data_IF_577579292998
#
_entry.id   IF_577579292998
#
_cell.length_a   1.000
_cell.length_b   1.000
_cell.length_c   1.000
_cell.angle_alpha   90.00
_cell.angle_beta   90.00
_cell.angle_gamma   90.00
#
_symmetry.space_group_name_H-M   'P 1'
#
loop_
_entity.id
_entity.type
_entity.pdbx_description
1 polymer ?
#
# COMPACT_ATOMS: atom_id res chain seq x y z
N UNK A 1 -13.93 69.54 -2.52
CA UNK A 1 -12.85 69.07 -2.08
C UNK A 1 -12.36 67.92 -1.14
N UNK A 2 -13.27 68.32 -0.43
CA UNK A 2 -13.28 67.73 1.37
C UNK A 2 -13.81 66.18 1.08
N UNK A 3 -14.69 66.20 0.21
CA UNK A 3 -15.81 64.63 -0.08
C UNK A 3 -15.03 63.78 -1.21
N UNK A 4 -14.30 64.58 -1.86
CA UNK A 4 -13.44 63.51 -3.09
C UNK A 4 -12.47 62.71 -2.16
N UNK A 5 -11.71 63.32 -0.95
CA UNK A 5 -10.84 62.74 -0.07
C UNK A 5 -11.83 61.96 0.65
N UNK A 6 -12.79 61.86 0.94
CA UNK A 6 -13.31 61.27 1.58
C UNK A 6 -13.66 59.41 1.05
N UNK A 7 -14.05 59.91 -0.25
CA UNK A 7 -14.43 59.17 -0.98
C UNK A 7 -12.91 57.86 -1.36
N UNK A 8 -12.18 58.09 -1.61
CA UNK A 8 -10.26 57.91 -2.11
C UNK A 8 -9.92 57.10 -0.04
N UNK A 9 -10.14 57.36 0.83
CA UNK A 9 -10.32 56.90 1.86
C UNK A 9 -11.12 56.23 2.32
N UNK A 10 -12.14 55.34 1.85
CA UNK A 10 -12.93 54.44 1.93
C UNK A 10 -12.94 53.61 1.23
N UNK A 11 -12.14 53.94 -0.17
CA UNK A 11 -11.86 52.84 -1.52
C UNK A 11 -10.46 52.11 -0.45
N UNK A 12 -9.61 52.86 0.20
CA UNK A 12 -8.28 51.89 0.47
C UNK A 12 -8.82 51.58 1.32
N UNK A 13 -9.57 51.77 2.62
CA UNK A 13 -9.99 50.76 3.65
C UNK A 13 -10.22 48.89 3.14
N UNK A 14 -11.42 50.03 2.54
CA UNK A 14 -12.00 48.76 1.53
C UNK A 14 -11.08 47.59 0.71
N UNK A 15 -10.40 48.27 0.13
CA UNK A 15 -8.87 47.23 -0.48
C UNK A 15 -8.62 46.54 0.65
N UNK A 16 -7.72 47.53 1.72
CA UNK A 16 -7.35 46.85 3.27
C UNK A 16 -7.99 45.71 3.37
N UNK A 17 -9.11 45.89 4.02
CA UNK A 17 -9.98 44.75 4.64
C UNK A 17 -10.17 43.88 3.98
N UNK A 18 -10.40 43.89 2.52
CA UNK A 18 -10.57 42.38 1.40
C UNK A 18 -8.97 41.75 1.47
N UNK A 19 -7.56 42.71 1.55
CA UNK A 19 -6.35 42.07 1.71
C UNK A 19 -6.08 41.06 3.03
N UNK A 20 -6.87 42.04 4.53
CA UNK A 20 -6.46 41.63 4.97
C UNK A 20 -7.94 40.11 5.77
N UNK A 21 -8.88 40.00 4.73
CA UNK A 21 -9.87 39.17 5.07
C UNK A 21 -8.98 37.43 3.94
N UNK A 22 -8.52 38.07 2.90
CA UNK A 22 -8.11 36.79 2.15
C UNK A 22 -6.75 36.61 2.86
N UNK A 23 -5.82 37.04 3.56
CA UNK A 23 -4.67 36.88 3.94
C UNK A 23 -5.02 35.85 5.40
N UNK A 24 -6.43 35.83 5.94
CA UNK A 24 -6.43 35.40 7.39
C UNK A 24 -7.11 34.07 7.06
N UNK A 25 -7.90 33.29 5.63
CA UNK A 25 -8.88 32.83 5.09
C UNK A 25 -7.85 32.05 4.79
N UNK A 26 -6.51 32.30 3.93
CA UNK A 26 -5.20 31.95 3.75
C UNK A 26 -4.47 30.78 4.66
N UNK A 27 -4.53 32.06 5.72
CA UNK A 27 -3.90 31.96 7.15
C UNK A 27 -4.50 30.39 7.81
N UNK A 28 -5.30 30.29 7.47
CA UNK A 28 -6.59 29.40 8.42
C UNK A 28 -6.58 28.29 8.02
N UNK A 29 -6.38 28.22 6.50
CA UNK A 29 -6.73 26.91 5.67
C UNK A 29 -5.21 26.35 5.74
N UNK A 30 -4.42 27.37 6.08
CA UNK A 30 -2.99 26.69 6.52
C UNK A 30 -2.74 25.81 7.65
N UNK A 31 -3.30 26.67 8.48
CA UNK A 31 -3.35 26.43 9.79
C UNK A 31 -3.98 24.70 9.83
N UNK A 32 -5.30 24.82 9.34
CA UNK A 32 -5.64 23.28 9.05
C UNK A 32 -5.40 22.14 8.72
N UNK A 33 -4.85 22.52 7.66
CA UNK A 33 -3.59 21.90 7.01
C UNK A 33 -2.57 21.21 7.65
N UNK A 34 -1.81 21.96 8.38
CA UNK A 34 -0.70 21.51 9.20
C UNK A 34 -1.60 20.55 10.13
N UNK A 35 -2.54 20.88 11.34
CA UNK A 35 -3.39 20.34 12.31
C UNK A 35 -3.68 18.68 11.94
N UNK A 36 -3.90 18.76 10.58
CA UNK A 36 -4.28 17.48 9.95
C UNK A 36 -3.29 16.51 9.56
N UNK A 37 -1.88 17.19 9.35
CA UNK A 37 -0.71 17.02 8.84
C UNK A 37 -0.17 16.10 10.31
N UNK A 38 -0.46 17.13 11.36
CA UNK A 38 0.19 17.01 12.52
C UNK A 38 -0.43 15.72 13.32
N UNK A 39 -2.14 15.78 12.94
CA UNK A 39 -3.36 14.51 13.79
C UNK A 39 -2.66 13.03 12.70
N UNK A 40 -2.25 13.26 11.43
CA UNK A 40 -2.31 12.27 10.57
C UNK A 40 -0.77 11.88 11.00
N UNK A 41 0.49 12.23 11.34
CA UNK A 41 1.70 11.69 11.57
C UNK A 41 1.55 10.94 13.18
N UNK A 42 0.39 11.39 14.20
CA UNK A 42 0.60 10.96 15.62
C UNK A 42 -0.17 9.34 15.38
N UNK A 43 -1.43 9.85 14.54
CA UNK A 43 -1.72 8.43 14.26
C UNK A 43 -1.39 7.33 13.75
N UNK A 44 -0.12 7.78 13.20
CA UNK A 44 1.06 7.14 12.24
C UNK A 44 1.99 6.43 13.27
N UNK A 45 2.38 7.39 14.05
CA UNK A 45 3.18 6.78 14.58
C UNK A 45 2.86 5.83 16.38
N UNK A 46 1.28 6.33 16.47
CA UNK A 46 0.68 5.19 17.29
C UNK A 46 0.56 3.83 16.86
N UNK A 47 0.00 3.71 15.36
CA UNK A 47 0.11 2.62 14.68
C UNK A 47 0.98 1.69 14.41
N UNK A 48 2.66 2.24 14.20
CA UNK A 48 3.64 2.10 14.63
C UNK A 48 4.34 1.20 15.70
N UNK A 49 3.80 1.87 16.88
CA UNK A 49 3.82 1.39 18.00
C UNK A 49 2.78 -0.11 18.75
N UNK A 50 2.16 0.57 18.30
CA UNK A 50 1.49 -1.16 17.81
C UNK A 50 1.54 -1.95 17.55
N UNK A 51 1.78 -1.97 16.41
CA UNK A 51 2.21 -3.46 15.39
C UNK A 51 3.28 -4.11 15.67
N UNK A 52 4.42 -2.89 16.27
CA UNK A 52 5.54 -3.46 17.01
C UNK A 52 5.59 -4.44 18.14
N UNK A 53 4.82 -3.51 18.94
CA UNK A 53 4.82 -4.36 20.23
C UNK A 53 3.69 -5.70 20.33
N UNK A 54 3.25 -5.58 19.33
CA UNK A 54 2.31 -6.90 19.44
C UNK A 54 3.60 -8.57 18.68
N UNK A 55 4.58 -8.24 18.44
CA UNK A 55 5.66 -9.41 18.12
C UNK A 55 6.17 -9.51 19.00
N UNK A 56 6.81 -8.30 19.53
CA UNK A 56 7.77 -8.17 20.86
C UNK A 56 7.10 -9.00 21.94
N UNK A 57 6.04 -9.03 22.18
CA UNK A 57 5.17 -9.39 23.19
C UNK A 57 5.55 -11.00 23.39
N UNK A 58 4.86 -11.31 21.76
CA UNK A 58 4.48 -12.76 21.43
C UNK A 58 6.22 -12.98 21.37
N UNK A 59 7.15 -13.24 21.24
CA UNK A 59 8.62 -13.36 20.68
C UNK A 59 8.96 -13.53 22.77
N UNK A 60 8.94 -12.38 23.35
CA UNK A 60 8.75 -12.73 24.70
C UNK A 60 8.34 -13.93 25.62
N UNK A 61 7.02 -13.80 24.65
CA UNK A 61 6.33 -14.76 25.51
C UNK A 61 6.90 -16.14 25.41
N UNK A 62 7.15 -16.33 24.27
CA UNK A 62 7.58 -17.74 23.56
C UNK A 62 8.76 -18.23 24.04
N UNK A 63 9.80 -17.58 24.71
CA UNK A 63 11.17 -17.47 25.08
C UNK A 63 10.67 -17.86 26.47
N UNK A 64 10.41 -17.06 27.24
CA UNK A 64 9.72 -17.17 28.69
C UNK A 64 9.10 -18.78 28.89
N UNK A 65 7.44 -19.06 28.16
CA UNK A 65 7.47 -20.22 28.41
C UNK A 65 8.38 -21.44 28.02
N UNK A 66 9.42 -21.24 27.07
CA UNK A 66 10.60 -22.12 26.58
C UNK A 66 11.89 -22.09 27.93
N UNK A 67 12.11 -21.29 28.65
CA UNK A 67 13.02 -20.82 29.33
C UNK A 67 12.56 -21.56 30.91
N UNK A 68 10.93 -21.58 31.20
CA UNK A 68 10.54 -22.36 32.18
C UNK A 68 10.17 -23.33 32.06
N UNK A 69 11.09 -24.31 31.56
CA UNK A 69 10.97 -25.97 31.48
C UNK A 69 10.40 -26.38 29.85
N UNK A 70 9.94 -25.31 29.33
CA UNK A 70 8.91 -25.76 27.81
C UNK A 70 10.48 -26.02 26.73
N UNK A 71 11.50 -25.68 27.02
CA UNK A 71 12.59 -26.23 26.08
C UNK A 71 12.85 -27.66 26.05
N UNK A 72 12.59 -28.64 27.30
CA UNK A 72 13.01 -29.78 27.58
C UNK A 72 11.39 -30.50 27.09
N UNK A 73 10.36 -29.56 26.46
CA UNK A 73 8.97 -30.59 26.05
C UNK A 73 9.24 -30.65 24.71
N UNK A 74 9.53 -31.97 24.01
CA UNK A 74 9.27 -32.04 22.56
C UNK A 74 8.22 -31.91 21.97
N UNK A 75 6.88 -31.45 22.26
CA UNK A 75 5.87 -30.95 21.67
C UNK A 75 5.61 -29.75 21.42
N UNK A 76 6.28 -28.58 22.33
CA UNK A 76 6.08 -27.65 22.25
C UNK A 76 7.13 -26.88 21.64
N UNK A 77 8.45 -27.36 22.22
CA UNK A 77 9.99 -26.25 21.76
C UNK A 77 9.69 -25.81 20.50
N UNK A 78 10.27 -27.06 19.10
CA UNK A 78 9.91 -26.69 18.22
C UNK A 78 8.94 -25.51 17.51
N UNK A 79 7.62 -25.56 18.05
CA UNK A 79 6.71 -25.49 18.25
C UNK A 79 6.75 -23.45 18.23
N UNK A 80 7.58 -23.57 19.01
CA UNK A 80 7.40 -22.21 20.07
C UNK A 80 8.64 -21.52 19.28
N UNK A 81 9.75 -22.37 18.94
CA UNK A 81 10.95 -21.89 18.31
C UNK A 81 10.59 -21.12 16.73
N UNK A 82 9.74 -22.12 15.82
CA UNK A 82 9.01 -21.52 14.85
C UNK A 82 7.98 -19.60 14.95
N UNK A 83 7.41 -19.96 16.11
CA UNK A 83 6.19 -18.54 16.13
C UNK A 83 7.16 -17.73 16.70
N UNK A 84 8.63 -17.69 17.65
CA UNK A 84 9.45 -16.21 17.54
C UNK A 84 9.80 -16.09 16.37
N UNK A 85 10.61 -17.36 15.25
CA UNK A 85 10.97 -16.66 13.54
C UNK A 85 9.72 -16.59 13.14
N UNK A 86 8.18 -16.85 13.02
CA UNK A 86 7.94 -15.94 12.91
C UNK A 86 7.20 -14.82 13.08
N UNK A 87 7.52 -14.34 14.14
CA UNK A 87 7.11 -13.10 15.20
C UNK A 87 8.52 -12.15 14.57
N UNK A 88 9.75 -12.64 14.36
CA UNK A 88 10.84 -11.91 14.11
C UNK A 88 10.66 -11.15 12.46
N UNK A 89 10.52 -12.41 11.51
CA UNK A 89 10.28 -12.73 10.02
C UNK A 89 9.20 -11.27 10.03
N UNK A 90 8.05 -11.22 10.78
CA UNK A 90 6.89 -10.12 10.60
C UNK A 90 7.29 -8.42 11.24
N UNK A 91 8.47 -8.64 12.28
CA UNK A 91 9.13 -7.37 12.40
C UNK A 91 9.89 -6.83 11.06
N UNK A 92 10.91 -7.73 10.79
CA UNK A 92 12.11 -7.54 9.66
C UNK A 92 10.63 -6.95 8.61
N UNK A 93 9.58 -7.55 7.98
CA UNK A 93 8.98 -7.20 6.92
C UNK A 93 8.51 -5.45 7.52
N UNK A 94 7.75 -5.45 8.68
CA UNK A 94 7.18 -3.99 9.55
C UNK A 94 8.25 -3.00 9.02
N UNK A 95 9.61 -3.06 9.31
CA UNK A 95 10.66 -2.27 8.99
C UNK A 95 10.63 -1.76 7.74
N UNK A 96 10.89 -2.71 7.33
CA UNK A 96 11.27 -2.87 5.76
C UNK A 96 9.70 -1.90 5.12
N UNK A 97 8.65 -1.91 5.30
CA UNK A 97 7.39 -1.25 4.61
C UNK A 97 7.77 0.10 5.42
N UNK A 98 7.92 0.06 6.48
CA UNK A 98 8.09 1.53 7.07
C UNK A 98 9.36 2.81 6.17
N UNK A 99 10.54 1.79 6.19
CA UNK A 99 11.47 2.77 4.83
C UNK A 99 11.11 2.95 3.67
N UNK A 100 10.32 1.81 2.54
CA UNK A 100 9.87 1.76 1.75
C UNK A 100 8.74 3.08 2.36
N UNK A 101 8.02 3.37 2.73
CA UNK A 101 6.82 4.49 2.64
C UNK A 101 7.49 5.52 3.46
N UNK A 102 8.78 5.51 4.08
CA UNK A 102 9.07 7.13 4.12
C UNK A 102 10.42 7.39 3.07
N UNK A 103 10.44 6.47 2.68
CA UNK A 103 11.39 7.09 1.31
C UNK A 103 10.06 7.46 0.05
N UNK A 104 9.42 7.04 0.17
CA UNK A 104 8.01 7.56 -0.65
C UNK A 104 7.71 8.85 -0.74
N UNK A 105 7.47 9.11 0.93
CA UNK A 105 7.16 10.61 1.28
C UNK A 105 7.92 11.48 1.17
N UNK A 106 9.57 11.16 1.08
CA UNK A 106 10.23 12.20 0.89
C UNK A 106 9.87 13.09 -0.19
N UNK A 107 10.13 13.97 -0.32
CA UNK A 107 9.85 15.58 -1.46
C UNK A 107 10.88 15.10 -2.68
N UNK A 108 11.48 14.48 -2.29
CA UNK A 108 12.64 14.39 -3.46
C UNK A 108 12.74 12.46 -4.02
N UNK A 109 11.06 12.09 -4.61
CA UNK A 109 11.44 11.03 -4.58
C UNK A 109 11.51 10.68 -6.29
N UNK A 110 12.93 10.58 -6.60
CA UNK A 110 13.95 10.80 -7.75
C UNK A 110 13.42 9.34 -8.25
N UNK A 111 12.57 8.95 -9.16
CA UNK A 111 12.23 7.77 -10.27
C UNK A 111 13.04 7.57 -11.22
N UNK A 112 13.72 6.44 -11.39
CA UNK A 112 14.23 6.40 -12.37
C UNK A 112 13.96 5.38 -13.31
N UNK A 113 12.94 6.54 -14.27
CA UNK A 113 12.28 6.25 -15.46
C UNK A 113 13.38 5.34 -16.08
N UNK A 114 12.87 3.88 -16.93
CA UNK A 114 13.50 3.34 -17.82
C UNK A 114 12.23 2.58 -18.63
N UNK A 115 12.78 2.50 -20.06
CA UNK A 115 11.96 1.32 -21.00
C UNK A 115 11.95 0.20 -20.46
N UNK A 116 10.86 -0.71 -20.40
CA UNK A 116 10.81 -2.02 -20.35
C UNK A 116 9.94 -3.08 -20.90
N UNK A 117 9.94 -4.01 -21.24
CA UNK A 117 9.09 -4.90 -21.59
C UNK A 117 8.21 -5.39 -20.20
N UNK A 118 7.17 -4.99 -20.06
CA UNK A 118 5.86 -4.94 -18.65
C UNK A 118 5.57 -6.74 -18.51
N UNK A 119 5.45 -7.67 -19.55
CA UNK A 119 4.92 -9.16 -19.63
C UNK A 119 6.10 -9.79 -19.23
N UNK A 120 7.60 -9.21 -19.54
CA UNK A 120 8.90 -10.27 -18.84
C UNK A 120 9.25 -9.47 -17.47
N UNK A 121 8.82 -8.35 -16.99
CA UNK A 121 9.24 -7.73 -15.38
C UNK A 121 7.70 -8.86 -14.80
N UNK A 122 6.63 -9.24 -14.90
CA UNK A 122 5.38 -9.79 -14.36
C UNK A 122 5.86 -11.26 -14.50
N UNK A 123 6.70 -11.78 -15.31
CA UNK A 123 6.57 -13.23 -15.40
C UNK A 123 7.90 -13.33 -14.24
N UNK A 124 9.26 -12.54 -14.33
CA UNK A 124 9.54 -12.61 -13.67
C UNK A 124 9.56 -12.18 -11.77
N UNK A 125 8.43 -11.49 -11.64
CA UNK A 125 8.20 -11.24 -10.55
C UNK A 125 7.05 -12.79 -10.62
N UNK A 126 6.17 -13.32 -10.88
CA UNK A 126 5.29 -14.69 -11.31
C UNK A 126 6.51 -16.01 -10.61
N UNK A 127 7.54 -16.16 -11.42
CA UNK A 127 8.71 -16.99 -11.07
C UNK A 127 9.62 -16.94 -9.56
N UNK A 128 9.38 -15.61 -9.31
CA UNK A 128 10.24 -15.21 -8.13
C UNK A 128 8.72 -15.57 -6.75
N UNK A 129 7.43 -15.45 -7.43
CA UNK A 129 6.41 -15.65 -6.49
C UNK A 129 6.08 -17.16 -6.63
N UNK A 130 6.66 -18.09 -7.10
CA UNK A 130 6.46 -19.68 -7.88
C UNK A 130 6.25 -20.55 -6.72
N UNK A 131 6.98 -20.48 -6.12
CA UNK A 131 6.61 -21.44 -4.38
C UNK A 131 6.52 -21.20 -3.31
N UNK A 132 6.18 -20.14 -3.11
CA UNK A 132 4.86 -19.26 -2.19
C UNK A 132 3.32 -19.29 -2.69
N UNK A 133 3.26 -19.41 -3.99
CA UNK A 133 2.23 -19.64 -4.73
C UNK A 133 1.64 -21.53 -4.78
N UNK A 134 2.65 -22.41 -4.87
CA UNK A 134 2.71 -23.74 -4.79
C UNK A 134 2.41 -24.24 -2.88
N UNK A 135 2.34 -23.49 -2.58
CA UNK A 135 2.51 -23.34 -1.05
C UNK A 135 1.69 -23.05 -0.24
N UNK A 136 0.58 -21.76 -1.05
CA UNK A 136 -0.71 -21.71 -1.33
C UNK A 136 -1.84 -22.17 -1.92
N UNK A 137 -1.65 -23.06 -2.65
CA UNK A 137 -2.49 -23.57 -3.57
C UNK A 137 -2.86 -22.71 -4.88
N UNK A 138 -2.62 -22.03 -5.01
CA UNK A 138 -2.26 -20.99 -6.22
C UNK A 138 -1.81 -21.29 -7.20
N UNK A 139 -3.04 -20.62 -8.26
CA UNK A 139 -2.25 -20.57 -9.45
C UNK A 139 -2.44 -19.33 -10.60
N UNK A 140 -1.59 -18.93 -11.27
CA UNK A 140 -0.99 -17.55 -10.97
C UNK A 140 -0.80 -17.51 -12.77
N UNK A 141 -1.64 -17.03 -13.49
CA UNK A 141 -1.96 -17.08 -15.24
C UNK A 141 -1.68 -15.46 -15.37
N UNK A 142 -1.08 -15.39 -16.75
CA UNK A 142 -0.22 -14.24 -17.30
C UNK A 142 -1.31 -14.07 -18.77
N UNK A 143 -2.48 -13.44 -18.74
CA UNK A 143 -3.17 -13.59 -19.94
C UNK A 143 -2.56 -12.20 -20.60
N UNK A 144 -1.47 -12.47 -22.00
CA UNK A 144 -0.50 -11.88 -23.06
C UNK A 144 -0.39 -12.65 -23.78
N UNK A 145 -0.86 -12.05 -24.99
CA UNK A 145 -0.51 -12.88 -25.98
C UNK A 145 1.28 -12.92 -25.81
N UNK A 146 1.99 -14.11 -26.28
CA UNK A 146 3.28 -14.44 -26.15
C UNK A 146 4.35 -13.15 -27.16
N UNK A 147 3.76 -12.99 -27.71
CA UNK A 147 4.37 -12.42 -29.09
C UNK A 147 4.10 -10.65 -28.86
N UNK A 148 3.66 -10.14 -28.03
CA UNK A 148 3.13 -8.74 -27.89
C UNK A 148 4.32 -8.60 -26.86
N UNK A 149 5.33 -7.70 -27.13
CA UNK A 149 5.85 -6.55 -26.51
C UNK A 149 4.96 -5.52 -26.07
N UNK A 150 4.88 -4.96 -24.40
CA UNK A 150 4.43 -3.69 -24.21
C UNK A 150 5.55 -3.48 -22.93
N UNK A 151 5.75 -1.86 -24.07
CA UNK A 151 6.96 -1.19 -23.48
C UNK A 151 6.15 -0.23 -22.33
N UNK A 152 6.52 -0.13 -21.87
CA UNK A 152 6.06 1.36 -20.41
C UNK A 152 7.55 1.72 -20.21
N UNK A 153 7.31 3.14 -19.65
CA UNK A 153 8.36 4.00 -19.05
C UNK A 153 8.03 4.51 -17.58
N UNK A 154 8.81 3.52 -16.69
CA UNK A 154 7.88 3.72 -15.54
C UNK A 154 9.81 3.27 -14.54
N UNK A 155 10.01 3.59 -12.90
CA UNK A 155 10.81 2.75 -12.52
C UNK A 155 10.43 1.07 -12.06
N UNK A 156 11.76 0.24 -12.93
CA UNK A 156 10.87 -0.90 -13.44
C UNK A 156 11.21 -1.56 -11.54
N UNK A 157 12.03 -1.04 -11.07
CA UNK A 157 12.04 -1.55 -9.69
C UNK A 157 11.18 -1.36 -8.88
N UNK A 158 10.14 -0.42 -8.63
CA UNK A 158 9.29 0.25 -8.51
C UNK A 158 7.87 -0.58 -8.51
N UNK A 159 7.85 -0.88 -9.74
CA UNK A 159 6.96 -1.20 -10.61
C UNK A 159 7.09 -2.89 -10.30
N UNK A 160 8.32 -3.54 -10.03
CA UNK A 160 8.07 -4.70 -9.44
C UNK A 160 7.43 -5.02 -8.03
N UNK A 161 8.12 -3.64 -7.33
CA UNK A 161 7.65 -3.48 -5.76
C UNK A 161 5.95 -4.47 -6.08
N UNK A 162 5.25 -3.20 -7.22
CA UNK A 162 3.88 -2.85 -7.38
C UNK A 162 3.17 -4.17 -7.19
N UNK A 163 3.33 -4.88 -8.26
CA UNK A 163 3.59 -6.45 -8.95
C UNK A 163 3.61 -7.28 -7.67
N UNK A 164 4.44 -7.42 -6.99
CA UNK A 164 4.41 -8.35 -5.60
C UNK A 164 3.70 -8.08 -4.56
N UNK A 165 3.73 -7.36 -4.71
CA UNK A 165 2.55 -6.38 -3.58
C UNK A 165 1.05 -6.74 -3.63
N UNK A 166 0.61 -6.91 -4.90
CA UNK A 166 -0.73 -7.23 -5.62
C UNK A 166 -0.84 -8.47 -5.17
N UNK A 167 0.25 -9.44 -5.83
CA UNK A 167 0.15 -11.10 -6.15
C UNK A 167 0.19 -11.38 -4.90
N UNK A 168 1.05 -11.02 -3.75
CA UNK A 168 1.40 -11.45 -2.74
C UNK A 168 -0.14 -11.11 -1.56
N UNK A 169 -0.88 -10.08 -1.80
CA UNK A 169 -1.97 -9.82 -1.31
C UNK A 169 -3.62 -10.65 -2.54
N UNK A 170 -3.28 -11.27 -3.12
CA UNK A 170 -3.45 -11.71 -4.08
C UNK A 170 -3.74 -13.81 -3.78
N UNK A 171 -2.43 -13.91 -3.25
CA UNK A 171 -1.77 -15.24 -2.43
C UNK A 171 -2.62 -15.53 -1.27
N UNK A 172 -2.72 -14.73 -0.48
CA UNK A 172 -2.79 -14.21 1.08
C UNK A 172 -4.40 -14.75 1.00
N UNK A 173 -5.29 -13.84 0.39
CA UNK A 173 -6.60 -13.78 0.77
C UNK A 173 -7.57 -14.89 -0.49
N UNK A 174 -7.00 -14.96 -1.46
CA UNK A 174 -7.12 -15.83 -2.20
C UNK A 174 -8.33 -17.28 -1.77
N UNK A 175 -8.91 -17.56 -2.55
CA UNK A 175 -9.74 -18.82 -1.90
C UNK A 175 -8.95 -20.13 -1.38
N UNK A 176 -9.34 -20.59 -0.31
CA UNK A 176 -8.40 -21.75 0.12
C UNK A 176 -7.96 -23.35 -0.49
N UNK A 177 -9.92 -23.46 -1.24
CA UNK A 177 -9.30 -24.88 -2.13
C UNK A 177 -8.99 -24.25 -3.98
N UNK A 178 -9.41 -23.53 -4.34
CA UNK A 178 -8.81 -23.18 -5.87
C UNK A 178 -8.28 -21.59 -6.07
N UNK A 179 -7.37 -21.00 -5.53
CA UNK A 179 -6.66 -19.84 -5.51
C UNK A 179 -6.38 -19.69 -6.73
N UNK A 180 -6.98 -18.62 -7.74
CA UNK A 180 -7.02 -18.50 -8.95
C UNK A 180 -6.32 -16.72 -9.33
N UNK A 181 -4.99 -16.30 -9.69
CA UNK A 181 -4.99 -15.05 -9.69
C UNK A 181 -4.37 -14.95 -11.18
N UNK A 182 -5.02 -14.12 -11.68
CA UNK A 182 -4.99 -13.79 -13.56
C UNK A 182 -4.15 -12.37 -13.64
N UNK A 183 -3.02 -12.53 -14.34
CA UNK A 183 -2.91 -11.03 -14.59
C UNK A 183 -2.81 -10.35 -16.38
N UNK A 184 -3.64 -9.13 -16.23
CA UNK A 184 -4.01 -8.99 -17.63
C UNK A 184 -3.94 -7.55 -17.87
N UNK A 185 -3.40 -7.53 -19.71
CA UNK A 185 -2.88 -5.90 -19.73
C UNK A 185 -3.99 -5.31 -20.74
N UNK A 186 -4.00 -4.13 -20.74
CA UNK A 186 -4.59 -4.09 -22.18
C UNK A 186 -4.18 -2.28 -22.00
N UNK A 187 -4.84 -1.93 -23.74
CA UNK A 187 -4.49 -0.95 -23.76
C UNK A 187 -5.30 0.25 -23.81
N UNK A 188 -5.01 1.12 -23.18
CA UNK A 188 -5.80 2.71 -22.39
C UNK A 188 -5.39 3.80 -22.66
N UNK A 189 -5.96 4.08 -24.30
CA UNK A 189 -5.00 5.51 -24.96
C UNK A 189 -3.91 5.55 -24.71
N UNK A 190 -3.01 6.51 -24.22
CA UNK A 190 -1.93 6.86 -23.95
C UNK A 190 -0.92 5.58 -22.61
N UNK A 191 -1.69 4.87 -21.87
CA UNK A 191 -1.53 4.09 -21.08
C UNK A 191 -1.98 2.75 -21.35
N UNK A 192 -1.11 2.07 -20.78
CA UNK A 192 -1.39 0.45 -20.27
C UNK A 192 -2.34 0.59 -18.88
N UNK A 193 -3.64 -0.38 -19.17
CA UNK A 193 -4.39 -0.94 -17.97
C UNK A 193 -3.54 -2.28 -17.72
N UNK A 194 -2.90 -2.74 -16.26
CA UNK A 194 -2.73 -3.63 -15.74
C UNK A 194 -3.55 -3.94 -14.53
N UNK A 195 -4.01 -5.15 -14.86
CA UNK A 195 -4.83 -5.76 -13.81
C UNK A 195 -4.11 -7.33 -13.27
N UNK A 196 -4.66 -7.04 -11.78
CA UNK A 196 -4.30 -8.07 -11.13
C UNK A 196 -5.82 -8.34 -10.35
N UNK A 197 -6.44 -10.09 -10.82
CA UNK A 197 -7.60 -10.27 -10.25
C UNK A 197 -7.33 -11.68 -9.40
N UNK A 198 -7.88 -11.84 -8.50
CA UNK A 198 -8.09 -12.87 -7.89
C UNK A 198 -9.66 -13.66 -7.61
N UNK A 199 -9.94 -14.42 -7.36
CA UNK A 199 -10.91 -15.51 -7.03
C UNK A 199 -11.13 -15.19 -5.08
N UNK A 200 -10.86 -14.42 -4.48
CA UNK A 200 -10.56 -15.02 -3.18
C UNK A 200 -11.59 -14.34 -2.06
N UNK A 201 -11.56 -13.96 -1.01
CA UNK A 201 -13.02 -13.52 -0.50
C UNK A 201 -13.78 -12.14 -0.52
N UNK A 202 -12.71 -10.87 -1.84
CA UNK A 202 -13.58 -9.99 -1.18
C UNK A 202 -13.23 -9.00 -0.65
N UNK A 203 -14.14 -8.11 -0.80
CA UNK A 203 -13.66 -6.56 -0.11
C UNK A 203 -14.89 -6.35 0.13
N UNK A 204 -15.60 -6.20 1.26
CA UNK A 204 -16.71 -5.43 1.38
C UNK A 204 -16.69 -3.88 0.96
N UNK A 205 -17.92 -3.78 0.28
CA UNK A 205 -18.19 -2.33 -0.31
C UNK A 205 -17.22 -0.95 0.85
N UNK A 206 -18.20 -1.09 2.10
CA UNK A 206 -17.82 -0.17 2.84
C UNK A 206 -16.29 -0.12 3.36
N UNK A 207 -15.45 -0.82 3.02
CA UNK A 207 -14.11 -1.28 3.10
C UNK A 207 -13.05 -0.25 1.85
N UNK A 208 -14.07 -0.42 0.75
CA UNK A 208 -13.31 -0.42 -0.69
C UNK A 208 -12.19 1.14 -0.89
N UNK A 209 -12.83 1.72 0.04
CA UNK A 209 -12.41 3.50 0.08
C UNK A 209 -11.24 3.10 0.97
N UNK A 210 -10.98 2.44 1.77
CA UNK A 210 -10.14 2.93 3.23
C UNK A 210 -8.89 1.30 2.40
N UNK A 211 -9.01 0.56 1.86
CA UNK A 211 -7.94 -0.20 1.93
C UNK A 211 -6.26 -0.04 1.36
N UNK A 212 -6.08 1.42 1.13
CA UNK A 212 -5.13 1.86 0.59
C UNK A 212 -4.78 2.87 1.73
N UNK A 213 -5.28 3.24 3.06
CA UNK A 213 -4.80 3.71 4.07
C UNK A 213 -3.85 2.63 4.89
N UNK A 214 -2.89 3.25 5.40
CA UNK A 214 -2.04 3.14 6.28
C UNK A 214 -2.17 2.56 7.33
N UNK A 215 -1.94 0.54 7.57
CA UNK A 215 -2.11 -0.19 8.57
C UNK A 215 -3.91 -0.50 8.94
N UNK A 216 -4.33 -0.22 7.70
CA UNK A 216 -5.77 -0.67 7.47
C UNK A 216 -5.76 -1.95 7.32
N UNK A 217 -6.83 -2.53 8.00
CA UNK A 217 -6.95 -4.12 7.44
C UNK A 217 -8.39 -4.31 7.88
N UNK A 218 -8.87 -4.81 7.04
CA UNK A 218 -10.36 -5.55 7.52
C UNK A 218 -10.49 -6.56 8.67
N UNK A 219 -11.41 -6.68 9.16
CA UNK A 219 -11.87 -7.35 10.25
C UNK A 219 -11.48 -8.68 9.48
N UNK A 220 -11.60 -9.45 8.71
CA UNK A 220 -11.36 -10.48 8.74
C UNK A 220 -10.20 -11.14 8.16
N UNK A 221 -9.25 -9.87 7.74
CA UNK A 221 -7.85 -9.75 7.53
C UNK A 221 -6.92 -10.05 8.67
N UNK A 222 -7.89 -9.54 10.45
CA UNK A 222 -7.34 -9.53 11.08
C UNK A 222 -6.74 -10.72 11.97
N UNK A 223 -7.28 -11.81 11.06
CA UNK A 223 -6.62 -12.93 11.95
C UNK A 223 -5.23 -13.38 11.70
N UNK A 224 -4.61 -13.64 12.80
CA UNK A 224 -3.23 -13.35 12.98
C UNK A 224 -2.27 -14.24 12.40
N UNK A 225 -3.05 -15.60 11.59
CA UNK A 225 -2.39 -16.49 10.94
C UNK A 225 -1.97 -15.78 9.52
N UNK A 226 -3.23 -15.23 8.97
CA UNK A 226 -3.03 -14.52 7.58
C UNK A 226 -1.82 -13.37 7.20
N UNK A 227 -1.35 -12.74 8.61
CA UNK A 227 0.01 -12.01 8.37
C UNK A 227 -0.07 -11.02 6.97
N UNK A 228 -0.01 -9.36 7.57
CA UNK A 228 0.31 -8.53 7.14
C UNK A 228 0.27 -7.35 7.31
N UNK A 229 1.21 -6.33 7.26
CA UNK A 229 1.64 -5.27 7.98
C UNK A 229 0.54 -4.17 7.67
N UNK A 230 -0.39 -4.17 6.97
CA UNK A 230 -1.54 -3.25 6.43
C UNK A 230 -0.65 -1.87 5.39
N UNK A 231 0.82 -1.99 5.02
CA UNK A 231 1.17 -1.07 4.36
C UNK A 231 1.58 -1.45 3.10
N UNK A 232 1.40 -2.53 2.44
CA UNK A 232 1.52 -3.44 1.22
C UNK A 232 0.93 -2.49 0.09
N UNK A 233 -0.30 -2.34 0.08
CA UNK A 233 -1.44 -1.60 -0.28
C UNK A 233 -1.11 0.26 -0.25
N UNK A 234 -1.27 0.62 1.12
CA UNK A 234 -0.79 2.32 0.83
C UNK A 234 0.88 2.36 -0.08
N UNK A 235 1.34 1.37 0.01
CA UNK A 235 3.04 1.56 -0.85
C UNK A 235 2.62 1.55 -2.18
N UNK A 236 1.58 0.38 -2.87
CA UNK A 236 1.21 0.36 -4.16
C UNK A 236 0.77 1.38 -4.63
N UNK A 237 -0.19 2.56 -3.93
CA UNK A 237 -0.62 3.74 -4.30
C UNK A 237 0.21 4.48 -4.32
N UNK A 238 1.08 4.95 -3.60
CA UNK A 238 2.50 5.77 -3.14
C UNK A 238 3.30 5.98 -4.27
N UNK A 239 3.85 4.70 -5.29
CA UNK A 239 4.23 4.27 -6.25
C UNK A 239 3.34 4.62 -7.45
N UNK A 240 2.48 3.57 -7.55
CA UNK A 240 1.74 4.55 -9.04
C UNK A 240 1.39 6.00 -8.80
N UNK A 241 1.06 6.77 -8.40
CA UNK A 241 0.56 8.54 -7.74
C UNK A 241 1.58 8.89 -8.46
N UNK A 242 3.49 8.59 -7.28
CA UNK A 242 4.51 9.02 -7.58
C UNK A 242 4.41 9.04 -9.24
N UNK A 243 4.10 7.94 -10.04
CA UNK A 243 4.44 7.75 -11.51
C UNK A 243 3.47 8.75 -12.37
N UNK A 244 2.92 9.77 -12.15
CA UNK A 244 1.73 10.44 -12.28
C UNK A 244 0.79 9.45 -12.75
N UNK A 245 0.03 8.16 -12.18
CA UNK A 245 -0.86 7.24 -12.77
C UNK A 245 -1.79 6.77 -11.87
N UNK A 246 -2.71 6.28 -11.50
CA UNK A 246 -4.17 5.95 -10.96
C UNK A 246 -3.78 4.08 -11.01
N UNK A 247 -4.78 4.26 -9.53
CA UNK A 247 -5.12 2.83 -9.11
C UNK A 247 -6.47 3.00 -8.79
N UNK A 248 -6.97 1.61 -9.05
CA UNK A 248 -8.46 1.49 -9.00
C UNK A 248 -8.35 0.23 -8.11
N UNK A 249 -9.71 -0.08 -7.47
CA UNK A 249 -10.26 -1.71 -7.00
C UNK A 249 -11.67 -1.79 -7.41
N UNK A 250 -11.68 -2.85 -7.82
CA UNK A 250 -13.49 -3.59 -7.74
C UNK A 250 -13.29 -4.70 -7.31
N UNK A 251 -14.12 -5.14 -6.19
CA UNK A 251 -14.39 -6.32 -5.47
C UNK A 251 -15.94 -6.77 -4.82
N UNK A 252 -16.37 -7.56 -5.04
CA UNK A 252 -17.29 -8.43 -4.32
C UNK A 252 -17.35 -9.39 -3.20
N UNK A 253 -17.97 -9.37 -2.24
CA UNK A 253 -17.20 -10.59 -1.18
C UNK A 253 -18.08 -11.58 -1.62
N UNK A 254 -17.06 -12.65 -1.12
CA UNK A 254 -17.14 -13.71 -2.22
C UNK A 254 -16.94 -13.95 -3.75
N UNK A 255 -16.94 -13.25 -4.59
CA UNK A 255 -16.56 -12.97 -5.66
C UNK A 255 -14.77 -13.27 -6.39
N UNK A 256 -14.07 -12.54 -4.95
CA UNK A 256 -12.90 -11.91 -5.70
C UNK A 256 -12.64 -10.09 -5.21
N UNK A 257 -11.34 -10.36 -5.90
CA UNK A 257 -10.80 -8.59 -5.98
C UNK A 257 -10.06 -8.40 -7.27
N UNK A 258 -10.11 -7.56 -7.73
CA UNK A 258 -9.38 -6.89 -9.12
C UNK A 258 -8.76 -5.22 -8.55
N UNK A 259 -7.30 -5.75 -8.79
CA UNK A 259 -6.62 -4.56 -8.67
C UNK A 259 -5.98 -3.92 -9.76
N UNK A 260 -6.45 -2.73 -10.52
CA UNK A 260 -6.48 -2.14 -11.86
C UNK A 260 -5.28 -1.05 -11.29
N UNK A 261 -4.18 -0.83 -12.22
CA UNK A 261 -3.01 0.67 -12.42
C UNK A 261 -3.01 0.68 -13.76
N UNK A 262 -2.63 2.12 -14.15
CA UNK A 262 -1.93 2.47 -15.28
C UNK A 262 -0.54 2.61 -15.50
N UNK A 263 -0.03 2.48 -16.54
CA UNK A 263 1.14 2.76 -16.68
C UNK A 263 1.46 3.40 -18.52
N UNK A 264 2.42 4.52 -18.21
CA UNK A 264 2.97 5.18 -19.31
C UNK A 264 3.43 4.36 -20.52
N UNK A 265 2.72 4.56 -21.85
CA UNK A 265 3.68 3.64 -22.97
C UNK A 265 4.72 4.54 -23.17
N UNK A 266 5.60 3.50 -23.41
CA UNK A 266 7.03 3.87 -23.74
C UNK A 266 7.23 4.74 -25.21
#
# INVERSE_FOLDING_TARGET
>A
EETSAKSKNNDVLDIVNQVVIRWREEKTKEIEELKEMAAYRREFLGNVSHELKTPVFNIQGYVHTLLEGGIEDETINIKYLKKTVKSINRMIALVEDLEEITKLESTNLNLKEEIFNLPELTQEVVDFMEQKAIDNNTSITINSSPTKSIKVSADKKRIRQVLINLIDNAIKYGNTENAKIKISFYNFHNNYLVEVQDNGIGIPEENIVRIFERFYRTDQSRSRDKGGTGLGLAIVKHIIEAHHQTISVRSSLGEGTTFSFTLKVA
#
